data_IF_930478980951
#
_entry.id   IF_930478980951
#
_cell.length_a   1.000
_cell.length_b   1.000
_cell.length_c   1.000
_cell.angle_alpha   90.00
_cell.angle_beta   90.00
_cell.angle_gamma   90.00
#
_symmetry.space_group_name_H-M   'P 1'
#
loop_
_entity.id
_entity.type
_entity.pdbx_description
1 polymer ?
#
# COMPACT_ATOMS: atom_id res chain seq x y z
N UNK A 1 -45.18 -8.57 2.45
CA UNK A 1 -44.59 -9.69 1.29
C UNK A 1 -45.66 -9.00 -0.10
N UNK A 2 -45.08 -9.04 -1.05
CA UNK A 2 -45.82 -8.43 -2.45
C UNK A 2 -44.17 -8.65 -2.99
N UNK A 3 -44.09 -9.39 -4.04
CA UNK A 3 -42.87 -9.55 -5.13
C UNK A 3 -43.89 -9.20 -6.23
N UNK A 4 -43.17 -8.43 -7.29
CA UNK A 4 -43.43 -8.20 -8.37
C UNK A 4 -42.26 -8.89 -9.48
N UNK A 5 -42.83 -10.15 -9.88
CA UNK A 5 -42.12 -10.24 -10.83
C UNK A 5 -42.27 -9.42 -12.31
N UNK A 6 -40.96 -9.36 -13.13
CA UNK A 6 -41.16 -8.59 -14.27
C UNK A 6 -39.77 -9.18 -14.99
N UNK A 7 -41.00 -9.55 -16.29
CA UNK A 7 -40.12 -10.70 -17.26
C UNK A 7 -40.17 -9.60 -18.56
N UNK A 8 -38.93 -9.64 -19.05
CA UNK A 8 -38.58 -8.76 -20.51
C UNK A 8 -38.08 -9.69 -21.00
N UNK A 9 -38.43 -10.07 -22.02
CA UNK A 9 -38.23 -10.81 -23.51
C UNK A 9 -36.68 -10.27 -24.24
N UNK A 10 -36.09 -11.17 -24.74
CA UNK A 10 -34.83 -10.78 -24.88
C UNK A 10 -35.22 -10.70 -26.82
N UNK A 11 -34.09 -9.24 -27.03
CA UNK A 11 -34.20 -8.72 -28.63
C UNK A 11 -33.00 -9.25 -29.10
N UNK A 12 -32.52 -10.61 -30.22
CA UNK A 12 -31.55 -10.99 -31.35
C UNK A 12 -31.51 -9.67 -31.72
N UNK A 13 -30.44 -8.84 -31.84
CA UNK A 13 -30.07 -8.34 -32.77
C UNK A 13 -28.71 -8.56 -33.71
N UNK A 14 -28.58 -9.24 -34.62
CA UNK A 14 -27.62 -9.88 -35.36
C UNK A 14 -26.67 -8.64 -36.04
N UNK A 15 -25.68 -8.91 -35.89
CA UNK A 15 -24.76 -7.71 -36.75
C UNK A 15 -22.94 -8.00 -35.70
N UNK A 16 -22.17 -8.43 -36.75
CA UNK A 16 -20.62 -8.41 -36.87
C UNK A 16 -19.67 -7.44 -36.12
N UNK A 17 -19.15 -7.87 -35.32
CA UNK A 17 -17.34 -8.16 -35.62
C UNK A 17 -16.54 -8.67 -34.83
N UNK A 18 -15.79 -9.73 -35.47
CA UNK A 18 -14.85 -10.24 -34.77
C UNK A 18 -13.72 -8.61 -33.78
N UNK A 19 -13.28 -9.05 -33.04
CA UNK A 19 -12.57 -7.83 -32.31
C UNK A 19 -11.36 -8.57 -31.69
N UNK A 20 -10.13 -9.71 -31.99
CA UNK A 20 -8.57 -9.49 -31.30
C UNK A 20 -8.26 -9.94 -32.60
N UNK A 21 -6.84 -9.16 -32.64
CA UNK A 21 -5.77 -9.08 -31.84
C UNK A 21 -5.05 -7.51 -31.83
N UNK A 22 -4.20 -7.81 -30.82
CA UNK A 22 -2.77 -7.37 -30.17
C UNK A 22 -2.66 -5.80 -29.75
N UNK A 23 -2.40 -5.44 -28.47
CA UNK A 23 -1.39 -5.26 -28.09
C UNK A 23 -1.13 -5.97 -27.18
N UNK A 24 0.08 -6.06 -27.48
CA UNK A 24 1.38 -6.59 -26.84
C UNK A 24 2.06 -5.27 -25.89
N UNK A 25 1.63 -4.83 -25.02
CA UNK A 25 2.09 -3.15 -24.36
C UNK A 25 3.40 -3.68 -24.12
N UNK A 26 4.38 -4.05 -24.83
CA UNK A 26 6.24 -4.06 -24.66
C UNK A 26 6.08 -3.13 -23.69
N UNK A 27 6.39 -3.72 -22.47
CA UNK A 27 6.98 -3.09 -21.12
C UNK A 27 8.34 -2.73 -21.58
N UNK A 28 8.33 -1.24 -21.49
CA UNK A 28 9.68 -0.56 -21.49
C UNK A 28 10.73 -1.50 -20.63
N UNK A 29 11.99 -1.59 -21.77
CA UNK A 29 13.07 -2.38 -21.15
C UNK A 29 13.82 -1.02 -20.53
N UNK A 30 13.70 -1.16 -18.57
CA UNK A 30 14.17 -0.09 -18.11
C UNK A 30 15.76 -0.56 -17.95
N UNK A 31 16.77 0.11 -18.18
CA UNK A 31 18.30 0.68 -18.01
C UNK A 31 18.61 -0.70 -17.37
N UNK A 32 19.60 -0.82 -17.72
CA UNK A 32 20.60 -2.36 -16.78
C UNK A 32 21.30 -1.58 -15.76
N UNK A 33 21.25 -0.65 -15.41
CA UNK A 33 22.09 0.06 -14.45
C UNK A 33 21.83 0.64 -13.10
N UNK A 34 20.24 -0.01 -12.61
CA UNK A 34 20.18 0.03 -11.12
C UNK A 34 19.40 -1.18 -11.39
N UNK A 35 20.22 -1.34 -9.82
CA UNK A 35 19.80 -3.09 -8.92
C UNK A 35 18.61 -2.35 -7.84
N UNK A 36 17.94 -1.00 -7.64
CA UNK A 36 17.14 -0.48 -7.05
C UNK A 36 15.75 -0.97 -7.71
N UNK A 37 14.48 -1.53 -7.04
CA UNK A 37 13.56 -1.85 -7.39
C UNK A 37 12.82 -0.89 -6.55
N UNK A 38 11.47 -0.04 -7.50
CA UNK A 38 10.49 1.00 -6.62
C UNK A 38 9.44 -0.49 -6.94
N UNK A 39 8.37 -0.45 -5.98
CA UNK A 39 7.19 -0.57 -5.76
C UNK A 39 6.47 0.36 -5.54
N UNK A 40 5.33 0.93 -6.15
CA UNK A 40 4.53 1.51 -6.24
C UNK A 40 3.11 1.60 -5.55
N UNK A 41 3.15 2.06 -4.67
CA UNK A 41 1.95 1.93 -3.11
C UNK A 41 0.56 2.80 -3.64
N UNK A 42 -0.32 2.06 -2.36
CA UNK A 42 -1.69 3.45 -2.75
C UNK A 42 -1.23 4.11 -1.41
N UNK A 43 -0.42 4.04 -0.65
CA UNK A 43 -0.26 4.81 0.68
C UNK A 43 0.49 6.44 0.35
N UNK A 44 -0.70 7.67 0.55
CA UNK A 44 -0.60 8.90 0.09
C UNK A 44 -0.26 9.81 1.68
N UNK A 45 -0.71 9.16 2.89
CA UNK A 45 -0.56 10.16 3.97
C UNK A 45 1.19 9.23 4.57
N UNK A 46 2.01 10.15 4.91
CA UNK A 46 3.21 9.54 6.34
C UNK A 46 2.96 9.65 7.31
N UNK A 47 1.72 10.36 8.37
CA UNK A 47 1.63 9.72 9.17
C UNK A 47 0.58 8.76 9.37
N UNK A 48 0.02 7.96 8.86
CA UNK A 48 -0.85 6.79 8.47
C UNK A 48 0.51 5.98 8.18
N UNK A 49 1.15 5.92 7.08
CA UNK A 49 1.92 5.12 7.37
C UNK A 49 3.30 5.01 8.32
N UNK A 50 3.83 5.77 8.99
CA UNK A 50 4.38 6.25 10.00
C UNK A 50 3.88 4.91 10.61
N UNK A 51 2.29 5.27 11.36
CA UNK A 51 1.84 4.35 12.76
C UNK A 51 1.75 2.96 12.16
N UNK A 52 1.32 2.58 10.64
CA UNK A 52 1.63 1.28 10.48
C UNK A 52 3.01 0.75 10.75
N UNK A 53 3.98 1.33 10.21
CA UNK A 53 4.87 0.55 10.78
C UNK A 53 5.52 0.64 11.69
N UNK A 54 5.00 1.86 12.47
CA UNK A 54 5.43 1.50 13.97
C UNK A 54 4.52 0.43 14.76
N UNK A 55 3.29 -0.08 14.12
CA UNK A 55 2.47 -0.93 14.79
C UNK A 55 2.90 -2.10 14.45
N UNK A 56 3.32 -2.35 13.30
CA UNK A 56 4.25 -3.62 12.91
C UNK A 56 5.60 -3.78 13.58
N UNK A 57 6.02 -2.67 14.59
CA UNK A 57 7.46 -3.23 15.43
C UNK A 57 8.48 -2.57 14.66
N UNK A 58 8.35 -2.57 13.55
CA UNK A 58 9.51 -1.72 12.71
C UNK A 58 10.46 -0.29 13.24
N UNK A 59 11.55 -0.66 13.44
CA UNK A 59 12.04 0.55 13.55
C UNK A 59 13.14 1.61 12.17
N UNK A 60 11.59 2.48 12.07
CA UNK A 60 11.87 3.42 11.06
C UNK A 60 12.49 4.68 11.83
N UNK A 61 13.79 5.25 10.44
CA UNK A 61 13.87 6.78 11.00
C UNK A 61 13.57 7.62 9.94
N UNK A 62 12.31 8.33 9.70
CA UNK A 62 11.69 9.33 9.54
C UNK A 62 12.07 10.49 9.74
N UNK A 63 12.26 11.90 9.11
CA UNK A 63 12.68 13.12 9.37
C UNK A 63 11.32 13.57 9.92
N UNK A 64 11.62 14.34 11.05
CA UNK A 64 10.66 14.78 12.09
C UNK A 64 10.06 15.86 11.25
N UNK A 65 11.18 16.81 9.66
CA UNK A 65 10.14 17.64 9.27
C UNK A 65 9.58 17.55 7.93
N UNK A 66 8.67 18.10 7.60
CA UNK A 66 8.07 17.92 6.49
C UNK A 66 9.22 18.64 5.19
N UNK A 67 9.70 18.04 4.21
CA UNK A 67 10.44 18.13 3.16
C UNK A 67 12.49 17.91 3.21
N UNK A 68 12.18 17.44 4.54
CA UNK A 68 13.26 16.67 4.47
C UNK A 68 13.83 15.37 4.48
N UNK A 69 14.25 15.11 3.38
CA UNK A 69 14.72 13.71 3.03
C UNK A 69 15.99 12.90 3.97
N UNK A 70 15.74 11.53 4.28
CA UNK A 70 16.70 11.03 4.96
C UNK A 70 17.97 9.88 3.82
N UNK A 71 18.66 9.98 3.83
CA UNK A 71 19.60 9.03 2.76
C UNK A 71 19.54 8.19 3.65
N UNK A 72 18.81 7.05 2.39
CA UNK A 72 18.80 5.31 2.78
C UNK A 72 20.28 5.13 1.91
N UNK A 73 20.85 3.97 3.00
CA UNK A 73 22.12 3.73 2.29
C UNK A 73 21.92 2.24 1.01
N UNK A 74 22.24 2.34 -0.05
CA UNK A 74 22.02 1.07 -1.07
C UNK A 74 23.46 0.21 -1.49
N UNK A 75 23.67 -0.64 -2.69
CA UNK A 75 24.48 -0.97 -3.21
C UNK A 75 25.59 0.08 -3.87
N UNK A 76 26.69 -0.35 -3.16
CA UNK A 76 27.91 0.38 -3.38
C UNK A 76 27.97 1.78 -3.69
N UNK A 77 27.34 2.16 -1.90
CA UNK A 77 27.30 3.60 -2.14
C UNK A 77 26.70 4.08 -2.63
N UNK A 78 25.59 3.92 -3.20
CA UNK A 78 24.47 4.84 -3.95
C UNK A 78 23.66 5.02 -2.48
N UNK A 79 23.46 6.19 -2.44
CA UNK A 79 22.82 6.56 -1.27
C UNK A 79 21.11 7.54 -2.21
N UNK A 80 19.94 6.93 -1.65
CA UNK A 80 18.60 7.16 -2.04
C UNK A 80 18.06 8.30 -1.11
N UNK A 81 17.44 9.20 -1.43
CA UNK A 81 16.64 10.35 -0.64
C UNK A 81 15.41 10.03 -0.66
N UNK A 82 14.52 9.61 0.80
CA UNK A 82 13.95 8.79 1.05
C UNK A 82 13.19 9.77 1.67
N UNK A 83 11.67 9.61 2.22
CA UNK A 83 11.13 10.23 3.32
C UNK A 83 10.99 9.04 4.63
N UNK A 84 11.12 8.41 4.51
CA UNK A 84 11.08 6.99 5.67
C UNK A 84 12.07 6.47 4.75
N UNK A 85 13.26 6.11 5.97
CA UNK A 85 14.29 4.60 6.10
C UNK A 85 13.78 3.89 7.41
N UNK A 86 14.15 2.60 6.66
CA UNK A 86 14.19 1.37 7.28
C UNK A 86 15.49 0.88 7.14
N UNK A 87 16.03 0.85 8.71
CA UNK A 87 17.72 0.31 8.18
C UNK A 87 17.81 -0.85 8.55
N UNK A 88 18.08 -1.72 8.09
CA UNK A 88 18.62 -3.06 7.93
C UNK A 88 19.98 -3.64 8.77
N UNK A 89 20.43 -4.90 9.40
CA UNK A 89 21.48 -5.20 9.45
C UNK A 89 22.81 -5.20 8.70
N UNK A 90 22.44 -5.70 7.34
CA UNK A 90 23.09 -5.48 6.50
C UNK A 90 23.81 -4.47 5.85
N UNK A 91 23.34 -3.20 6.50
CA UNK A 91 23.66 -1.66 5.75
C UNK A 91 22.86 -1.59 4.70
N UNK A 92 21.85 -2.42 3.90
CA UNK A 92 21.09 -1.95 3.01
C UNK A 92 19.90 -1.75 3.24
N UNK A 93 19.55 -0.31 3.56
CA UNK A 93 18.09 0.41 4.03
C UNK A 93 17.69 0.30 2.95
N UNK A 94 15.93 -0.13 3.63
CA UNK A 94 14.66 0.03 2.92
C UNK A 94 13.92 1.31 2.98
N UNK A 95 13.64 2.16 1.44
CA UNK A 95 13.45 3.88 1.94
C UNK A 95 12.03 3.02 1.53
N UNK A 96 11.04 4.39 1.90
CA UNK A 96 9.95 4.97 1.13
C UNK A 96 9.93 6.56 1.07
N UNK A 97 10.06 6.24 -0.72
CA UNK A 97 10.05 7.91 -1.34
C UNK A 97 8.50 8.07 -1.89
N UNK A 98 8.07 9.68 -1.55
CA UNK A 98 7.46 10.11 -1.98
C UNK A 98 7.30 10.44 -3.46
N UNK A 99 6.17 10.04 -4.48
CA UNK A 99 6.43 10.82 -6.10
C UNK A 99 5.33 12.02 -5.94
N UNK A 100 5.06 12.63 -5.44
CA UNK A 100 3.92 13.64 -5.26
C UNK A 100 2.78 13.08 -5.06
N UNK A 101 2.79 12.06 -5.82
CA UNK A 101 0.93 12.06 -5.31
C UNK A 101 0.74 10.42 -4.34
N UNK A 102 1.74 9.86 -4.62
CA UNK A 102 1.56 8.10 -3.46
C UNK A 102 3.04 8.07 -2.80
N UNK A 103 3.48 7.02 -1.78
CA UNK A 103 4.61 6.62 -1.33
C UNK A 103 5.04 5.57 -2.31
N UNK A 104 6.24 5.21 -2.79
CA UNK A 104 6.56 3.94 -3.17
C UNK A 104 7.76 3.22 -2.49
N UNK A 105 8.11 2.13 -2.54
CA UNK A 105 8.66 1.38 -1.83
C UNK A 105 9.94 1.52 -2.68
N UNK A 106 11.35 2.29 -1.91
CA UNK A 106 12.64 1.39 -3.07
C UNK A 106 13.69 0.46 -2.29
N UNK A 107 13.58 -0.35 -2.77
CA UNK A 107 14.90 -1.14 -2.04
C UNK A 107 15.36 -2.29 -3.40
N UNK A 108 16.80 -2.86 -2.98
CA UNK A 108 17.37 -4.02 -3.32
C UNK A 108 16.76 -4.64 -3.16
N UNK A 109 15.83 -5.84 -3.68
CA UNK A 109 15.45 -7.28 -3.26
C UNK A 109 16.25 -7.91 -3.13
N UNK A 110 17.61 -8.10 -3.82
CA UNK A 110 18.56 -9.29 -3.78
C UNK A 110 19.38 -8.91 -2.44
N UNK A 111 19.29 -7.74 -1.73
CA UNK A 111 19.94 -7.98 -0.42
C UNK A 111 18.40 -7.05 0.85
N UNK A 112 16.96 -8.06 0.38
CA UNK A 112 16.04 -7.84 1.44
C UNK A 112 16.37 -8.96 2.68
N UNK A 113 16.40 -8.32 4.09
CA UNK A 113 16.83 -8.51 5.22
C UNK A 113 15.84 -8.43 6.04
N UNK A 114 14.41 -8.58 5.86
CA UNK A 114 13.13 -8.40 6.79
C UNK A 114 13.28 -10.21 7.09
N UNK A 115 11.96 -10.06 8.26
CA UNK A 115 11.77 -11.18 8.92
C UNK A 115 10.59 -11.94 7.80
N UNK A 116 10.39 -11.56 6.50
CA UNK A 116 8.79 -11.98 6.02
C UNK A 116 9.40 -11.38 4.40
N UNK A 117 9.11 -11.82 3.43
CA UNK A 117 9.37 -11.83 1.91
C UNK A 117 8.95 -10.28 1.36
N UNK A 118 9.18 -9.75 0.87
CA UNK A 118 9.00 -7.72 0.22
C UNK A 118 7.41 -8.15 0.04
N UNK A 119 6.89 -9.10 -0.74
CA UNK A 119 5.18 -8.76 -1.15
C UNK A 119 4.43 -9.18 0.24
N UNK A 120 5.04 -10.15 1.13
CA UNK A 120 4.29 -9.94 2.71
C UNK A 120 4.52 -8.89 3.92
N UNK A 121 5.23 -8.38 3.32
CA UNK A 121 5.65 -6.80 3.72
C UNK A 121 5.09 -5.88 3.92
N UNK A 122 4.92 -5.58 2.18
CA UNK A 122 4.02 -4.96 1.62
C UNK A 122 2.55 -5.05 1.93
N UNK A 123 2.50 -6.43 1.81
CA UNK A 123 0.38 -6.73 2.28
C UNK A 123 0.65 -6.24 3.72
N UNK A 124 1.16 -6.66 4.03
CA UNK A 124 0.98 -6.03 5.67
C UNK A 124 1.00 -4.76 6.31
N UNK A 125 2.10 -4.27 5.52
CA UNK A 125 1.63 -2.14 5.41
C UNK A 125 0.57 -1.97 5.02
N UNK A 126 0.13 -2.24 3.51
CA UNK A 126 -1.23 -1.81 3.68
C UNK A 126 -2.52 -2.33 3.80
N UNK A 127 -1.93 -3.39 4.54
CA UNK A 127 -3.33 -3.99 5.37
C UNK A 127 -3.62 -2.40 6.15
N UNK A 128 -1.97 -2.62 7.37
CA UNK A 128 -2.44 -1.83 8.74
C UNK A 128 -2.42 -0.13 8.27
N UNK A 129 -1.92 0.34 7.10
CA UNK A 129 -2.55 1.64 6.89
C UNK A 129 -4.19 1.90 6.34
N UNK A 130 -4.58 0.07 5.80
CA UNK A 130 -5.96 0.60 5.19
C UNK A 130 -6.77 1.02 6.46
N UNK A 131 -6.29 -0.09 7.58
CA UNK A 131 -7.05 0.17 8.85
C UNK A 131 -6.78 1.68 9.69
N UNK A 132 -5.78 1.91 9.40
CA UNK A 132 -5.36 2.95 10.16
C UNK A 132 -6.02 4.36 9.91
N UNK A 133 -6.15 4.29 8.28
CA UNK A 133 -6.62 5.55 7.44
C UNK A 133 -8.26 5.40 7.93
N UNK A 134 -9.08 4.29 7.68
CA UNK A 134 -10.38 3.91 7.83
C UNK A 134 -11.01 4.63 9.31
N UNK A 135 -9.70 4.43 10.50
CA UNK A 135 -9.98 4.59 11.76
C UNK A 135 -10.03 5.94 11.95
N UNK A 136 -8.97 6.76 11.31
CA UNK A 136 -8.59 8.03 11.59
C UNK A 136 -9.96 8.71 10.83
N UNK A 137 -10.31 8.20 9.04
CA UNK A 137 -11.78 8.82 8.48
C UNK A 137 -12.99 8.70 9.34
N UNK A 138 -12.79 6.98 10.20
CA UNK A 138 -14.44 6.71 10.66
C UNK A 138 -14.80 7.64 11.88
N UNK A 139 -13.20 7.84 12.28
CA UNK A 139 -13.32 8.85 13.64
C UNK A 139 -13.58 9.98 13.44
N UNK A 140 -13.50 11.17 12.06
CA UNK A 140 -13.89 12.16 11.76
C UNK A 140 -15.08 12.01 11.15
N UNK A 141 -15.79 10.68 10.84
CA UNK A 141 -17.55 11.33 10.70
C UNK A 141 -18.13 10.57 11.82
N UNK A 142 -17.47 10.47 13.00
CA UNK A 142 -18.07 10.40 14.56
C UNK A 142 -17.94 9.18 14.64
N UNK A 143 -17.56 8.08 14.22
CA UNK A 143 -17.73 6.42 14.10
C UNK A 143 -16.50 6.13 15.43
N UNK A 144 -16.89 5.25 16.50
CA UNK A 144 -16.04 4.62 17.08
C UNK A 144 -15.56 3.49 16.85
N UNK A 145 -13.75 3.42 16.77
CA UNK A 145 -13.87 1.67 16.62
C UNK A 145 -14.16 0.48 17.90
N UNK A 146 -14.97 0.05 17.28
CA UNK A 146 -15.56 -1.01 19.39
C UNK A 146 -14.47 -2.27 19.53
N UNK A 147 -13.66 -2.77 18.29
CA UNK A 147 -13.66 -4.30 18.08
C UNK A 147 -12.42 -4.41 16.72
N UNK A 148 -11.26 -4.65 16.47
CA UNK A 148 -10.43 -5.29 15.73
C UNK A 148 -9.81 -6.57 15.50
N UNK A 149 -10.64 -7.05 15.03
CA UNK A 149 -10.34 -8.89 14.80
C UNK A 149 -9.73 -9.32 14.08
N UNK A 150 -8.20 -9.94 14.09
CA UNK A 150 -7.58 -10.29 12.53
C UNK A 150 -7.61 -11.69 12.92
N UNK A 151 -8.12 -12.16 11.94
CA UNK A 151 -8.34 -14.18 11.83
C UNK A 151 -7.29 -14.52 11.02
N UNK A 152 -6.72 -15.75 11.23
CA UNK A 152 -5.61 -16.45 11.03
C UNK A 152 -5.79 -16.76 9.83
N UNK A 153 -6.49 -16.63 8.76
CA UNK A 153 -6.43 -16.29 7.53
C UNK A 153 -5.61 -14.92 6.80
N UNK A 154 -5.52 -14.12 7.45
CA UNK A 154 -5.12 -12.74 7.12
C UNK A 154 -6.58 -11.59 7.02
N UNK A 155 -7.74 -12.09 7.29
CA UNK A 155 -8.99 -11.21 6.80
C UNK A 155 -8.52 -10.52 8.49
N UNK A 156 -9.04 -8.89 8.29
CA UNK A 156 -9.35 -8.23 9.38
C UNK A 156 -10.45 -7.59 9.48
N UNK A 157 -11.19 -7.68 10.24
CA UNK A 157 -12.89 -7.08 10.57
C UNK A 157 -12.77 -6.07 11.46
N UNK A 158 -12.93 -4.45 11.00
CA UNK A 158 -13.02 -3.79 12.47
C UNK A 158 -15.37 -3.69 12.51
N UNK A 159 -15.05 -3.67 14.17
CA UNK A 159 -16.28 -3.11 14.55
C UNK A 159 -16.72 -1.70 14.60
N UNK A 160 -17.62 -1.54 14.42
CA UNK A 160 -17.95 0.41 14.46
C UNK A 160 -19.07 0.73 15.16
N UNK A 161 -19.01 1.37 16.13
CA UNK A 161 -20.46 2.22 16.07
C UNK A 161 -20.12 3.90 15.93
N UNK A 162 -21.30 4.43 15.68
CA UNK A 162 -21.64 5.57 15.72
C UNK A 162 -22.02 6.19 16.88
N UNK A 163 -21.49 7.38 17.11
CA UNK A 163 -22.41 8.21 18.33
C UNK A 163 -23.73 8.31 17.81
N UNK A 164 -24.44 8.15 18.56
CA UNK A 164 -26.17 8.92 18.58
C UNK A 164 -25.76 9.99 19.71
N UNK A 165 -25.99 11.27 19.45
CA UNK A 165 -26.52 12.08 20.74
C UNK A 165 -27.88 11.93 20.73
N UNK A 166 -28.21 11.35 22.18
CA UNK A 166 -29.29 11.06 22.65
C UNK A 166 -29.91 13.06 23.56
#
# INVERSE_FOLDING_TARGET
>A
MKAFSATIVAVAASGASAFAPSSSSARASTSLNSHFSSIETKLFNKATLLKALNDMGIKTKAADVDGQQVEARGYKGETVMADIVIPQQNNFDVAFRSNGESYELVTDLQFWQQAMPVDAFMERVNQRYAINHLVDSSSADGFNVDNVVTASDGSVTLEMSRYAFN
#
